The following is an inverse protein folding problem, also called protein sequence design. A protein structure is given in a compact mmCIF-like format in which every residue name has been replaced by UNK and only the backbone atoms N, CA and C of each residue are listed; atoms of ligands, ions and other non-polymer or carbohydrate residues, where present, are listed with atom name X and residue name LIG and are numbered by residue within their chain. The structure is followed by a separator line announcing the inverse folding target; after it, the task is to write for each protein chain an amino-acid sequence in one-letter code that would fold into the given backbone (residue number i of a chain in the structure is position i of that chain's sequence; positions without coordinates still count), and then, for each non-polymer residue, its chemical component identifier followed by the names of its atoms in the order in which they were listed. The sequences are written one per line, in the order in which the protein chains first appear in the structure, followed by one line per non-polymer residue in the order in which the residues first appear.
data_IF_271328598363
#
_entry.id   IF_271328598363
#
_cell.length_a   1.000
_cell.length_b   1.000
_cell.length_c   1.000
_cell.angle_alpha   90.00
_cell.angle_beta   90.00
_cell.angle_gamma   90.00
#
_symmetry.space_group_name_H-M   'P 1'
#
loop_
_entity.id
_entity.type
_entity.pdbx_description
1 polymer ?
#
# COMPACT_ATOMS: atom_id res chain seq x y z
N UNK A 1 20.87 -6.30 -1.96
CA UNK A 1 19.20 -5.99 -1.84
C UNK A 1 18.93 -5.79 -0.97
N UNK A 2 18.09 -4.84 -1.11
CA UNK A 2 16.89 -4.41 0.30
C UNK A 2 16.25 -5.07 0.39
N UNK A 3 15.85 -5.74 1.55
CA UNK A 3 14.63 -6.56 2.32
C UNK A 3 13.38 -5.55 1.88
N UNK A 4 12.15 -6.62 1.18
CA UNK A 4 11.21 -5.91 0.92
C UNK A 4 10.56 -5.62 2.28
N UNK A 5 10.17 -3.91 2.09
CA UNK A 5 9.34 -3.44 3.49
C UNK A 5 7.65 -3.61 3.15
N UNK A 6 7.18 -4.56 4.11
CA UNK A 6 5.44 -4.37 3.93
C UNK A 6 4.99 -2.75 4.36
N UNK A 7 3.98 -2.17 3.55
CA UNK A 7 3.06 -1.18 3.33
C UNK A 7 2.47 -1.24 5.22
N UNK A 8 2.61 -0.88 6.16
CA UNK A 8 2.20 -0.71 7.40
C UNK A 8 1.31 0.86 7.49
N UNK A 9 0.60 0.98 8.90
CA UNK A 9 0.43 2.03 9.78
C UNK A 9 0.92 2.06 10.76
N UNK A 10 1.97 2.81 10.59
CA UNK A 10 2.89 3.64 11.51
C UNK A 10 2.16 4.67 12.08
N UNK A 11 1.16 5.79 12.03
CA UNK A 11 0.93 6.40 13.18
C UNK A 11 -0.78 6.40 12.59
N UNK A 12 -1.35 6.52 13.76
CA UNK A 12 -3.03 6.42 13.79
C UNK A 12 -3.44 8.41 14.65
N UNK A 13 -3.78 8.87 14.13
CA UNK A 13 -4.30 9.90 14.31
C UNK A 13 -5.73 10.22 14.73
N UNK A 14 -6.54 10.55 15.44
CA UNK A 14 -7.79 10.70 15.11
C UNK A 14 -8.34 12.16 16.04
N UNK A 15 -9.00 12.87 14.92
CA UNK A 15 -9.56 14.12 15.47
C UNK A 15 -11.03 14.63 15.34
N UNK A 16 -11.37 15.44 15.91
CA UNK A 16 -13.01 15.67 15.86
C UNK A 16 -12.82 16.40 14.22
N UNK A 17 -13.78 16.14 13.24
CA UNK A 17 -13.73 17.05 12.11
C UNK A 17 -14.47 18.47 12.25
N UNK A 18 -14.01 19.34 11.59
CA UNK A 18 -14.17 20.75 11.55
C UNK A 18 -15.50 21.10 11.34
N UNK A 19 -16.24 19.65 10.85
CA UNK A 19 -17.54 19.83 10.37
C UNK A 19 -18.27 18.87 10.95
N UNK A 20 -19.25 18.83 12.04
CA UNK A 20 -20.24 17.92 12.50
C UNK A 20 -19.67 16.57 13.60
N UNK A 21 -20.68 15.44 13.76
CA UNK A 21 -20.24 14.47 14.35
C UNK A 21 -19.01 13.69 13.72
N UNK A 22 -18.54 13.79 13.04
CA UNK A 22 -17.17 13.22 12.00
C UNK A 22 -16.36 13.63 12.62
N UNK A 23 -15.38 12.14 12.02
CA UNK A 23 -13.96 11.93 12.78
C UNK A 23 -12.99 12.22 11.57
N UNK A 24 -11.97 12.74 11.42
CA UNK A 24 -10.61 12.97 10.65
C UNK A 24 -9.56 11.56 11.10
N UNK A 25 -9.75 10.61 10.07
CA UNK A 25 -8.87 9.66 10.68
C UNK A 25 -7.44 10.14 9.95
N UNK A 26 -6.30 10.47 10.46
CA UNK A 26 -4.95 10.12 9.76
C UNK A 26 -4.20 9.25 9.83
N UNK A 27 -3.73 8.39 8.88
CA UNK A 27 -2.87 6.78 8.91
C UNK A 27 -1.88 7.20 7.79
N UNK A 28 -0.37 7.41 8.96
CA UNK A 28 0.79 7.50 8.13
C UNK A 28 1.20 5.92 7.59
N UNK A 29 1.34 5.26 6.64
CA UNK A 29 1.79 4.26 5.71
C UNK A 29 3.38 4.25 6.09
N UNK A 30 4.06 3.02 6.00
CA UNK A 30 5.35 3.29 5.87
C UNK A 30 6.07 3.82 4.50
N UNK A 31 6.85 4.75 4.22
CA UNK A 31 7.54 4.88 3.17
C UNK A 31 8.62 4.05 2.39
N UNK A 32 9.05 3.23 3.19
CA UNK A 32 10.22 2.40 3.03
C UNK A 32 9.58 1.21 1.67
N UNK A 33 8.21 0.87 1.68
CA UNK A 33 7.87 0.19 0.55
C UNK A 33 8.34 0.52 -0.48
N UNK A 34 8.73 -0.92 -1.97
CA UNK A 34 9.51 -1.21 -2.77
C UNK A 34 8.70 0.30 -3.67
N UNK A 35 9.33 0.73 -4.92
CA UNK A 35 9.29 1.70 -5.47
C UNK A 35 7.80 1.93 -6.46
N UNK A 36 7.11 1.00 -6.07
CA UNK A 36 5.90 0.87 -6.81
C UNK A 36 4.78 0.23 -6.18
N UNK A 37 4.79 -0.04 -4.52
CA UNK A 37 3.93 -0.30 -3.84
C UNK A 37 2.51 0.60 -3.54
N UNK A 38 3.54 1.67 -2.88
CA UNK A 38 2.62 2.89 -2.28
C UNK A 38 1.28 3.35 -3.90
N UNK A 39 2.30 3.51 -4.87
CA UNK A 39 1.23 3.89 -5.94
C UNK A 39 -0.06 2.73 -6.16
N UNK A 40 0.52 1.32 -6.27
CA UNK A 40 -0.41 0.18 -5.98
C UNK A 40 -1.47 -0.14 -5.18
N UNK A 41 -1.01 0.68 -3.92
CA UNK A 41 -2.10 0.69 -3.14
C UNK A 41 -3.01 1.80 -3.13
N UNK A 42 -2.25 3.14 -3.43
CA UNK A 42 -3.47 4.02 -4.22
C UNK A 42 -4.34 3.89 -4.61
N UNK A 43 -3.94 2.86 -6.65
CA UNK A 43 -4.65 2.66 -6.92
C UNK A 43 -6.07 1.96 -6.80
N UNK A 44 -5.67 1.07 -5.55
CA UNK A 44 -6.04 -0.09 -5.34
C UNK A 44 -7.65 0.38 -4.16
N UNK A 45 -6.46 1.10 -3.44
CA UNK A 45 -7.63 2.03 -2.53
C UNK A 45 -8.52 3.19 -3.46
N UNK A 46 -8.35 3.81 -4.39
CA UNK A 46 -9.23 4.68 -5.00
C UNK A 46 -10.20 4.25 -6.52
N UNK A 47 -9.80 2.55 -6.36
CA UNK A 47 -10.82 2.09 -6.91
C UNK A 47 -11.94 1.96 -6.40
N UNK A 48 -13.64 1.89 -7.32
CA UNK A 48 -14.96 2.29 -6.45
C UNK A 48 -14.90 1.21 -5.60
N UNK A 49 -14.88 1.60 -4.25
CA UNK A 49 -15.01 0.86 -3.39
C UNK A 49 -16.22 0.79 -2.61
N UNK A 50 -16.86 0.15 -1.48
CA UNK A 50 -18.20 0.30 -0.52
C UNK A 50 -18.17 1.56 -0.01
N UNK A 51 -19.57 1.83 -0.27
CA UNK A 51 -19.95 2.98 0.45
C UNK A 51 -19.51 3.52 1.84
N UNK A 52 -18.49 2.68 2.57
CA UNK A 52 -17.66 2.93 3.75
C UNK A 52 -16.98 4.25 3.08
N UNK A 53 -15.95 3.88 2.19
CA UNK A 53 -14.32 4.75 1.91
C UNK A 53 -15.41 6.66 1.80
N UNK A 54 -16.15 6.69 2.06
CA UNK A 54 -16.62 8.84 1.80
C UNK A 54 -15.52 9.11 2.40
N UNK A 55 -15.20 10.15 1.64
CA UNK A 55 -13.47 10.80 2.12
C UNK A 55 -12.54 10.85 1.58
N UNK A 56 -12.10 9.32 2.16
CA UNK A 56 -10.71 8.96 2.03
C UNK A 56 -10.12 9.44 0.83
N UNK A 57 -9.07 10.21 1.47
CA UNK A 57 -7.96 10.76 0.36
C UNK A 57 -6.72 10.22 0.64
N UNK A 58 -5.83 9.67 -0.24
CA UNK A 58 -4.87 9.45 0.09
C UNK A 58 -3.14 10.41 -1.13
N UNK A 59 -2.44 10.84 0.00
CA UNK A 59 -1.41 12.11 -0.06
C UNK A 59 0.22 11.14 -0.20
N UNK A 60 0.46 10.31 -1.01
CA UNK A 60 2.38 10.15 -0.43
C UNK A 60 1.82 8.69 0.68
N UNK A 61 2.73 8.67 1.52
CA UNK A 61 2.42 7.75 2.44
C UNK A 61 1.40 8.59 3.66
N UNK A 62 0.51 9.44 3.43
CA UNK A 62 -0.56 9.79 4.18
C UNK A 62 -2.29 9.22 3.51
N UNK A 63 -3.13 8.67 4.23
CA UNK A 63 -4.41 8.41 3.99
C UNK A 63 -4.60 9.34 5.19
N UNK A 64 -5.75 10.14 4.77
CA UNK A 64 -7.16 10.94 5.29
C UNK A 64 -8.26 10.57 5.45
N UNK A 65 -8.94 10.62 6.03
CA UNK A 65 -10.53 9.59 5.97
C UNK A 65 -11.02 10.41 7.18
N UNK A 66 -12.80 10.75 6.12
CA UNK A 66 -13.62 11.61 7.75
C UNK A 66 -14.88 10.38 8.09
N UNK A 67 -14.73 10.00 9.02
CA UNK A 67 -15.65 9.04 9.09
C UNK A 67 -16.82 9.02 10.47
N UNK A 68 -17.50 8.91 10.63
CA UNK A 68 -18.21 8.54 12.21
C UNK A 68 -17.59 7.59 12.80
N UNK A 69 -17.43 7.90 14.30
CA UNK A 69 -16.61 7.46 15.45
C UNK A 69 -17.03 5.66 15.06
N UNK A 70 -18.43 5.33 14.81
CA UNK A 70 -18.79 3.68 14.82
C UNK A 70 -18.17 3.29 13.04
N UNK A 71 -18.01 4.36 12.31
CA UNK A 71 -17.53 3.36 10.93
C UNK A 71 -15.67 3.42 10.98
N UNK A 72 -15.11 4.12 12.10
CA UNK A 72 -14.06 4.14 12.61
C UNK A 72 -13.40 2.53 12.10
N UNK A 73 -13.71 1.71 13.14
CA UNK A 73 -12.90 -0.02 13.19
C UNK A 73 -13.19 -0.42 12.08
N UNK A 74 -14.27 -0.47 10.99
CA UNK A 74 -14.79 -1.15 9.80
C UNK A 74 -13.55 0.05 9.22
N UNK A 75 -13.69 1.32 9.09
CA UNK A 75 -12.61 2.00 7.43
C UNK A 75 -10.89 0.99 7.81
N UNK A 76 -10.83 0.75 9.51
CA UNK A 76 -9.34 0.46 9.77
C UNK A 76 -9.11 -1.34 9.21
N UNK A 77 -10.28 -1.71 9.02
CA UNK A 77 -10.20 -3.23 8.72
C UNK A 77 -9.94 -3.42 7.34
N UNK A 78 -10.69 -2.43 6.51
CA UNK A 78 -10.70 -2.41 5.11
C UNK A 78 -9.72 -2.01 4.67
N UNK A 79 -9.03 -1.15 5.46
CA UNK A 79 -7.50 -0.49 5.34
C UNK A 79 -6.41 -1.33 4.98
N UNK A 80 -6.53 -2.53 6.30
CA UNK A 80 -5.82 -3.71 6.75
C UNK A 80 -6.04 -4.61 5.28
N UNK A 81 -7.15 -4.58 4.90
CA UNK A 81 -7.41 -5.92 3.96
C UNK A 81 -7.01 -5.36 2.43
N UNK A 82 -7.14 -3.87 2.20
CA UNK A 82 -6.32 -3.51 0.78
C UNK A 82 -4.59 -3.16 1.27
N UNK A 83 -4.19 -3.14 2.34
CA UNK A 83 -2.86 -2.93 2.42
C UNK A 83 -2.16 -4.55 2.59
N UNK A 84 -3.21 -5.00 2.71
CA UNK A 84 -2.19 -6.77 3.35
C UNK A 84 -2.38 -7.31 1.68
N UNK A 85 -3.51 -7.29 0.93
CA UNK A 85 -3.93 -7.45 -0.54
C UNK A 85 -2.66 -6.77 -1.59
N UNK A 86 -2.32 -5.65 -1.27
CA UNK A 86 -1.18 -4.85 -2.16
C UNK A 86 0.23 -5.13 -1.57
N UNK A 87 0.27 -5.67 -0.23
CA UNK A 87 1.33 -6.22 -0.36
C UNK A 87 2.03 -7.58 -0.77
N UNK A 88 0.67 -8.20 -0.81
CA UNK A 88 1.06 -10.05 -1.47
C UNK A 88 1.14 -9.57 -2.93
N UNK A 89 0.66 -8.77 -3.56
CA UNK A 89 0.57 -8.42 -4.79
C UNK A 89 1.99 -7.59 -5.25
N UNK A 90 2.33 -7.06 -4.23
CA UNK A 90 4.21 -6.47 -4.56
C UNK A 90 5.36 -7.62 -4.08
N UNK A 91 4.76 -8.60 -2.96
CA UNK A 91 5.71 -9.44 -2.94
C UNK A 91 6.07 -10.45 -4.34
N UNK A 92 4.61 -10.55 -4.85
CA UNK A 92 4.69 -11.65 -5.55
C UNK A 92 5.39 -11.25 -7.04
N UNK A 93 5.23 -9.95 -7.39
CA UNK A 93 5.67 -9.13 -8.40
C UNK A 93 7.29 -8.89 -8.09
N UNK A 94 7.74 -8.28 -6.95
CA UNK A 94 9.10 -8.97 -6.32
C UNK A 94 9.98 -9.93 -6.71
N UNK A 95 8.84 -11.16 -6.30
CA UNK A 95 9.82 -12.42 -6.55
C UNK A 95 9.98 -12.68 -8.07
N UNK A 96 8.72 -12.43 -8.77
CA UNK A 96 9.28 -12.25 -9.73
C UNK A 96 10.34 -11.69 -11.02
N UNK A 97 10.46 -10.91 -10.37
CA UNK A 97 11.33 -9.76 -11.18
C UNK A 97 12.41 -10.51 -10.91
N UNK A 98 13.11 -10.60 -9.45
CA UNK A 98 13.95 -11.40 -9.33
C UNK A 98 14.75 -12.45 -9.71
N UNK A 99 13.45 -13.59 -10.27
CA UNK A 99 13.71 -14.83 -11.00
C UNK A 99 13.71 -14.75 -12.33
N UNK A 100 13.27 -13.26 -13.07
CA UNK A 100 13.30 -13.25 -14.53
C UNK A 100 14.94 -12.52 -14.49
N UNK A 101 15.58 -11.65 -13.32
CA UNK A 101 17.09 -11.19 -13.69
C UNK A 101 17.72 -12.05 -13.48
N UNK A 102 17.68 -13.55 -12.21
CA UNK A 102 18.49 -14.41 -12.36
C UNK A 102 18.58 -15.41 -13.59
N UNK A 103 17.08 -15.24 -14.65
CA UNK A 103 17.22 -15.90 -15.81
C UNK A 103 18.44 -15.20 -17.10
N UNK A 104 17.90 -13.98 -16.79
CA UNK A 104 18.74 -12.83 -18.05
C UNK A 104 20.58 -13.34 -17.33
N UNK A 105 21.25 -12.99 -16.31
CA UNK A 105 22.51 -13.29 -15.66
C UNK A 105 22.65 -14.91 -16.08
N UNK A 106 22.00 -15.65 -16.17
CA UNK A 106 22.04 -17.12 -16.61
C UNK A 106 22.68 -17.26 -17.98
N UNK A 107 21.75 -16.62 -19.04
CA UNK A 107 21.60 -17.02 -20.22
C UNK A 107 22.33 -16.05 -20.83
N UNK A 108 22.66 -14.60 -20.16
CA UNK A 108 23.98 -13.60 -20.29
C UNK A 108 25.37 -14.29 -20.18
N UNK A 109 25.47 -15.10 -19.13
CA UNK A 109 26.41 -16.30 -18.59
C UNK A 109 26.99 -16.70 -19.40
N UNK A 110 25.94 -17.24 -20.02
CA UNK A 110 26.43 -18.80 -20.99
C UNK A 110 26.54 -18.31 -22.05
N UNK A 111 26.41 -16.94 -22.72
CA UNK A 111 26.63 -16.58 -23.74
C UNK A 111 27.93 -15.81 -23.89
N UNK A 112 28.40 -15.33 -22.64
CA UNK A 112 29.64 -15.13 -22.28
C UNK A 112 30.85 -16.33 -22.57
N UNK A 113 30.26 -17.59 -22.00
CA UNK A 113 31.45 -18.64 -22.23
C UNK A 113 31.32 -19.39 -23.08
N UNK A 114 30.98 -18.89 -24.38
CA UNK A 114 31.15 -19.14 -25.92
C UNK A 114 32.19 -17.91 -26.24
N UNK A 115 33.67 -17.86 -26.02
CA UNK A 115 34.80 -17.65 -26.77
C UNK A 115 36.09 -18.45 -26.47
#
# INVERSE_FOLDING_TARGET
MTEFQDIRITELASGQAESGPLMNMVLNLSADAPVNCPDAFREAWNQPAPAMRRQAVVEGSRLTSTCMAYELQGQIDQLNEVISATNDACRLGSEQAELRQDGELRDLKASLRYD
#
